data_IF_705511973763
#
_entry.id   IF_705511973763
#
_cell.length_a   1.000
_cell.length_b   1.000
_cell.length_c   1.000
_cell.angle_alpha   90.00
_cell.angle_beta   90.00
_cell.angle_gamma   90.00
#
_symmetry.space_group_name_H-M   'P 1'
#
loop_
_entity.id
_entity.type
_entity.pdbx_description
1 polymer ?
#
# COMPACT_ATOMS: atom_id res chain seq x y z
N UNK A 1 23.15 8.84 -0.39
CA UNK A 1 22.26 8.19 -1.38
C UNK A 1 21.15 9.39 -2.10
N UNK A 2 21.38 9.74 -3.34
CA UNK A 2 20.80 10.98 -3.69
C UNK A 2 19.28 11.10 -3.15
N UNK A 3 18.31 11.87 -2.70
CA UNK A 3 17.05 11.63 -2.39
C UNK A 3 16.27 11.48 -3.93
N UNK A 4 16.57 11.94 -5.22
CA UNK A 4 16.18 12.24 -6.35
C UNK A 4 16.40 11.25 -7.43
N UNK A 5 17.22 9.95 -6.82
CA UNK A 5 17.77 8.69 -7.33
C UNK A 5 16.65 8.27 -6.64
N UNK A 6 16.60 8.01 -5.78
CA UNK A 6 15.20 7.40 -4.28
C UNK A 6 14.00 7.50 -5.09
N UNK A 7 13.51 8.57 -5.26
CA UNK A 7 12.36 8.96 -6.00
C UNK A 7 12.09 8.79 -7.17
N UNK A 8 13.24 8.66 -7.86
CA UNK A 8 12.92 8.10 -9.28
C UNK A 8 12.54 6.74 -9.26
N UNK A 9 13.53 5.92 -8.73
CA UNK A 9 13.19 4.80 -8.70
C UNK A 9 11.94 4.20 -8.07
N UNK A 10 11.32 4.44 -7.28
CA UNK A 10 10.32 4.44 -6.70
C UNK A 10 9.26 5.28 -7.74
N UNK A 11 9.44 6.12 -8.13
CA UNK A 11 8.57 6.41 -8.84
C UNK A 11 8.24 5.45 -10.94
N UNK A 12 9.56 4.77 -10.75
CA UNK A 12 9.60 3.57 -11.89
C UNK A 12 8.60 2.59 -11.80
N UNK A 13 9.05 1.53 -9.97
CA UNK A 13 8.04 1.25 -9.47
C UNK A 13 6.74 1.55 -8.97
N UNK A 14 6.08 2.88 -8.98
CA UNK A 14 4.75 2.86 -9.18
C UNK A 14 4.11 2.59 -10.61
N UNK A 15 4.53 3.23 -11.62
CA UNK A 15 4.14 2.77 -12.91
C UNK A 15 4.36 1.49 -13.61
N UNK A 16 5.58 0.86 -12.65
CA UNK A 16 4.94 -0.78 -13.36
C UNK A 16 4.02 -1.21 -12.47
N UNK A 17 3.82 -0.90 -11.15
CA UNK A 17 2.42 -1.10 -10.30
C UNK A 17 1.10 -1.33 -10.73
N UNK A 18 1.10 0.25 -11.56
CA UNK A 18 -0.09 0.76 -12.15
C UNK A 18 -0.50 -0.12 -13.22
N UNK A 19 0.20 -0.44 -14.47
CA UNK A 19 -0.03 -1.33 -15.37
C UNK A 19 -0.15 -2.71 -14.91
N UNK A 20 0.39 -3.29 -13.68
CA UNK A 20 0.25 -4.56 -13.20
C UNK A 20 -1.07 -4.26 -12.25
N UNK A 21 -1.74 -3.92 -12.01
CA UNK A 21 -2.91 -3.19 -11.33
C UNK A 21 -4.19 -3.47 -12.67
N UNK A 22 -3.82 -2.51 -13.61
CA UNK A 22 -4.53 -2.55 -15.09
C UNK A 22 -4.72 -3.86 -15.34
N UNK A 23 -3.92 -4.46 -15.41
CA UNK A 23 -4.07 -5.88 -16.23
C UNK A 23 -4.79 -7.06 -15.26
N UNK A 24 -4.53 -6.96 -14.14
CA UNK A 24 -5.21 -7.41 -13.03
C UNK A 24 -6.67 -7.57 -13.16
N UNK A 25 -6.71 -6.18 -13.18
CA UNK A 25 -8.83 -6.28 -13.45
C UNK A 25 -9.11 -7.03 -14.74
N UNK A 26 -8.76 -7.20 -16.00
CA UNK A 26 -8.61 -7.55 -17.46
C UNK A 26 -8.85 -8.68 -17.29
N UNK A 27 -8.40 -9.49 -16.43
CA UNK A 27 -7.88 -10.80 -16.01
C UNK A 27 -6.93 -11.47 -16.84
N UNK A 28 -5.85 -10.76 -17.26
CA UNK A 28 -4.79 -10.21 -18.22
C UNK A 28 -3.56 -11.02 -17.36
N UNK A 29 -2.76 -11.58 -17.58
CA UNK A 29 -1.46 -11.79 -16.85
C UNK A 29 -0.70 -10.76 -16.85
N UNK A 30 -0.21 -10.28 -15.14
CA UNK A 30 0.11 -9.11 -15.10
C UNK A 30 1.32 -8.61 -15.45
N UNK A 31 2.41 -9.84 -15.87
CA UNK A 31 3.48 -9.49 -16.10
C UNK A 31 4.26 -9.57 -17.45
N UNK A 32 2.91 -9.79 -18.23
CA UNK A 32 3.20 -9.72 -20.37
C UNK A 32 2.49 -8.94 -20.60
N UNK A 33 3.41 -8.34 -21.78
CA UNK A 33 2.63 -7.50 -22.77
C UNK A 33 3.60 -6.02 -22.88
N UNK A 34 3.29 -5.30 -23.80
CA UNK A 34 3.54 -3.51 -23.80
C UNK A 34 2.54 -2.96 -23.00
N UNK A 35 3.07 -1.34 -22.60
CA UNK A 35 2.00 -0.25 -21.98
C UNK A 35 0.93 0.04 -23.30
N UNK A 36 -0.07 0.04 -23.69
CA UNK A 36 -0.94 1.34 -24.64
C UNK A 36 -1.68 1.76 -24.02
N UNK A 37 -2.16 3.01 -24.76
CA UNK A 37 -3.51 3.79 -24.93
C UNK A 37 -5.01 2.88 -24.63
N UNK A 38 -5.57 3.18 -23.51
CA UNK A 38 -6.71 3.07 -23.11
C UNK A 38 -7.81 3.22 -24.63
N UNK A 39 -7.65 4.28 -24.95
CA UNK A 39 -8.01 5.42 -25.91
C UNK A 39 -7.69 4.38 -27.42
N UNK A 40 -6.86 4.71 -27.89
CA UNK A 40 -6.45 4.39 -29.43
C UNK A 40 -5.88 3.47 -29.12
N UNK A 41 -5.37 2.56 -28.36
CA UNK A 41 -4.88 0.50 -28.17
C UNK A 41 -3.04 0.90 -29.37
N UNK A 42 -3.02 2.30 -29.02
CA UNK A 42 -1.22 2.24 -30.03
C UNK A 42 -0.36 2.21 -28.88
N UNK A 43 0.38 1.45 -28.95
CA UNK A 43 1.67 1.13 -28.27
C UNK A 43 2.43 2.55 -27.58
N UNK A 44 2.62 2.57 -26.21
CA UNK A 44 2.76 3.93 -25.49
C UNK A 44 4.67 3.28 -25.95
N UNK A 45 5.51 4.30 -26.48
CA UNK A 45 7.03 4.45 -26.61
C UNK A 45 7.38 4.33 -25.35
N UNK A 46 8.42 3.97 -25.17
CA UNK A 46 9.19 4.09 -23.97
C UNK A 46 9.57 5.31 -23.48
N UNK A 47 9.84 6.27 -24.20
CA UNK A 47 10.28 7.83 -23.11
C UNK A 47 9.04 8.33 -23.02
N UNK A 48 7.98 7.98 -23.30
CA UNK A 48 6.54 8.54 -23.05
C UNK A 48 5.98 7.54 -21.33
N UNK A 49 7.19 6.58 -21.08
CA UNK A 49 6.45 6.11 -20.13
C UNK A 49 7.40 6.48 -18.74
N UNK A 50 8.43 7.69 -19.11
CA UNK A 50 9.59 8.11 -18.02
C UNK A 50 8.35 8.53 -16.98
N UNK A 51 8.30 7.86 -15.61
CA UNK A 51 7.37 8.58 -14.92
C UNK A 51 7.12 9.97 -14.33
N UNK A 52 6.23 10.36 -14.33
CA UNK A 52 5.81 11.94 -14.17
C UNK A 52 6.23 13.08 -14.87
N UNK A 53 7.34 12.91 -15.96
CA UNK A 53 8.06 13.85 -16.73
C UNK A 53 6.79 13.62 -17.86
N UNK A 54 7.10 12.46 -18.37
CA UNK A 54 6.06 12.00 -19.33
C UNK A 54 4.68 12.50 -19.34
N UNK A 55 4.15 12.63 -18.48
CA UNK A 55 2.86 13.27 -18.05
C UNK A 55 2.23 14.86 -18.23
N UNK A 56 3.95 15.51 -17.48
CA UNK A 56 3.75 17.00 -17.17
C UNK A 56 3.74 17.36 -19.05
N UNK A 57 5.07 16.32 -19.64
CA UNK A 57 5.43 17.42 -21.26
C UNK A 57 4.50 17.09 -22.05
N UNK A 58 3.66 15.97 -21.72
CA UNK A 58 2.80 15.63 -22.87
C UNK A 58 1.24 16.53 -22.30
N UNK A 59 1.22 17.11 -21.26
CA UNK A 59 -0.23 18.02 -20.56
C UNK A 59 -0.96 17.21 -20.20
N UNK A 60 -0.99 15.62 -19.65
CA UNK A 60 -1.62 14.79 -19.32
C UNK A 60 -2.62 14.17 -20.33
N UNK A 61 -2.05 14.28 -21.52
CA UNK A 61 -2.69 13.51 -22.70
C UNK A 61 -1.68 12.40 -23.96
N UNK A 62 -2.62 12.01 -23.98
CA UNK A 62 -1.93 10.70 -24.59
C UNK A 62 -1.63 11.61 -26.17
N UNK A 63 0.21 11.00 -26.79
CA UNK A 63 0.32 11.94 -27.82
C UNK A 63 0.02 11.60 -29.23
N UNK A 64 -0.87 10.51 -29.28
CA UNK A 64 -1.48 9.71 -30.38
C UNK A 64 -3.02 10.22 -30.48
N UNK A 65 -3.65 10.13 -29.64
CA UNK A 65 -4.95 10.90 -29.65
C UNK A 65 -5.97 11.78 -28.87
N UNK A 66 -4.82 12.51 -28.37
CA UNK A 66 -4.93 13.46 -27.09
C UNK A 66 -5.79 13.60 -26.19
N UNK A 67 -6.45 12.51 -26.22
CA UNK A 67 -7.64 12.18 -24.75
C UNK A 67 -6.79 11.83 -23.57
N UNK A 68 -7.12 12.41 -22.34
CA UNK A 68 -6.76 12.38 -20.84
C UNK A 68 -6.18 11.40 -20.62
N UNK A 69 -4.96 11.24 -20.15
CA UNK A 69 -4.25 9.69 -19.73
C UNK A 69 -5.21 9.71 -18.14
N UNK A 70 -5.38 8.50 -17.63
CA UNK A 70 -6.30 8.32 -16.49
C UNK A 70 -4.51 8.85 -15.08
N UNK A 71 -5.24 10.00 -14.19
CA UNK A 71 -4.46 9.98 -13.21
C UNK A 71 -4.24 9.22 -12.19
N UNK A 72 -4.27 8.32 -11.82
CA UNK A 72 -4.15 6.79 -11.22
C UNK A 72 -2.78 6.54 -11.52
N UNK A 73 -2.26 6.54 -12.54
CA UNK A 73 -0.61 6.70 -12.92
C UNK A 73 0.43 7.36 -12.25
N UNK A 74 -0.13 8.67 -12.75
CA UNK A 74 1.30 9.54 -11.80
C UNK A 74 0.84 9.60 -10.57
N UNK A 75 -0.64 9.62 -10.06
CA UNK A 75 -1.02 9.92 -8.44
C UNK A 75 -0.20 8.06 -8.02
N UNK A 76 -0.24 7.05 -8.73
CA UNK A 76 0.73 6.00 -8.32
C UNK A 76 2.03 6.05 -8.61
N UNK A 77 2.85 6.96 -8.95
CA UNK A 77 4.25 7.00 -9.52
C UNK A 77 4.43 8.24 -8.40
N UNK A 78 3.88 9.31 -8.37
CA UNK A 78 4.03 10.29 -7.05
C UNK A 78 4.12 9.33 -5.80
N UNK A 79 3.23 8.91 -5.19
CA UNK A 79 2.70 7.95 -3.94
C UNK A 79 3.96 7.10 -3.59
N UNK A 80 4.45 6.33 -4.48
CA UNK A 80 5.51 4.96 -4.69
C UNK A 80 6.85 5.82 -4.33
N UNK A 81 6.99 6.95 -5.34
CA UNK A 81 8.35 7.33 -5.48
C UNK A 81 8.73 8.46 -3.85
N UNK A 82 7.58 9.03 -3.22
CA UNK A 82 7.61 9.33 -2.07
C UNK A 82 7.85 8.89 -0.82
N UNK A 83 7.26 7.47 -1.12
CA UNK A 83 7.27 6.33 -0.37
C UNK A 83 8.72 5.53 -0.34
N UNK A 84 9.27 5.72 -1.64
CA UNK A 84 10.84 5.43 -1.18
C UNK A 84 11.77 5.97 -0.13
N UNK A 85 11.37 7.67 -0.84
CA UNK A 85 12.24 8.59 0.45
C UNK A 85 11.83 8.35 1.68
N UNK A 86 10.86 8.45 1.50
CA UNK A 86 10.25 8.41 3.01
C UNK A 86 10.61 7.37 4.33
N UNK A 87 11.01 5.96 3.34
CA UNK A 87 11.55 4.54 4.16
C UNK A 87 12.61 4.46 4.12
N UNK A 88 13.06 5.42 3.44
CA UNK A 88 14.47 5.89 3.45
C UNK A 88 15.05 6.45 4.93
N UNK A 89 14.47 7.67 4.70
CA UNK A 89 14.57 8.62 6.14
C UNK A 89 14.51 7.94 7.20
N UNK A 90 12.75 7.44 7.05
CA UNK A 90 13.01 6.42 9.02
C UNK A 90 13.75 5.32 9.07
N UNK A 91 14.76 4.63 7.87
CA UNK A 91 15.71 3.71 8.69
C UNK A 91 16.91 4.57 8.84
N UNK A 92 16.74 5.67 8.42
CA UNK A 92 18.44 6.64 8.39
C UNK A 92 18.54 6.81 9.90
N UNK A 93 16.73 7.77 10.36
CA UNK A 93 16.31 8.44 11.39
C UNK A 93 16.58 7.00 12.65
N UNK A 94 15.71 6.58 13.06
CA UNK A 94 15.62 5.30 13.80
C UNK A 94 16.40 4.35 14.40
N UNK A 95 17.23 3.93 13.38
CA UNK A 95 18.41 2.85 13.40
C UNK A 95 20.07 2.91 13.36
N UNK A 96 20.35 4.19 13.76
CA UNK A 96 21.82 4.46 13.21
C UNK A 96 22.36 3.62 12.33
N UNK A 97 21.24 3.30 11.37
CA UNK A 97 21.34 2.02 10.28
C UNK A 97 22.59 1.82 9.63
N UNK A 98 23.67 3.01 8.77
CA UNK A 98 24.67 2.70 8.13
C UNK A 98 26.01 2.16 9.02
N UNK A 99 25.74 2.34 10.17
CA UNK A 99 26.90 2.31 11.31
C UNK A 99 27.16 1.04 12.28
N UNK A 100 25.99 0.69 12.37
CA UNK A 100 25.95 -0.51 13.26
C UNK A 100 25.72 -1.85 12.61
N UNK A 101 25.02 -2.15 11.43
CA UNK A 101 24.91 -3.38 10.86
C UNK A 101 25.82 -3.96 9.78
N UNK A 102 26.38 -4.86 9.40
CA UNK A 102 26.52 -5.53 8.26
C UNK A 102 25.96 -5.07 7.16
N UNK A 103 26.52 -4.63 6.45
CA UNK A 103 25.81 -3.86 4.79
C UNK A 103 24.64 -4.74 4.34
N UNK A 104 24.79 -5.91 4.03
CA UNK A 104 23.81 -6.89 4.08
C UNK A 104 22.69 -6.91 4.31
N UNK A 105 22.35 -7.43 5.52
CA UNK A 105 21.05 -7.29 6.59
C UNK A 105 19.96 -5.37 6.21
N UNK A 106 21.13 -4.66 6.39
CA UNK A 106 20.57 -3.25 6.05
C UNK A 106 20.06 -2.97 4.97
N UNK A 107 20.83 -3.80 3.60
CA UNK A 107 19.84 -3.31 2.50
C UNK A 107 19.04 -4.46 2.13
N UNK A 108 18.76 -5.24 2.95
CA UNK A 108 17.21 -6.71 3.12
C UNK A 108 16.46 -5.95 3.93
N UNK A 109 16.57 -5.54 4.80
CA UNK A 109 15.60 -4.78 5.62
C UNK A 109 14.88 -3.90 5.08
N UNK A 110 16.02 -2.49 3.88
CA UNK A 110 15.26 -1.42 3.19
C UNK A 110 14.40 -1.99 1.98
N UNK A 111 14.43 -2.97 1.33
CA UNK A 111 14.03 -3.96 0.32
C UNK A 111 13.04 -4.32 0.82
N UNK A 112 13.02 -5.15 2.03
CA UNK A 112 11.77 -5.36 2.52
C UNK A 112 10.44 -4.32 2.98
N UNK A 113 11.25 -3.07 3.37
CA UNK A 113 10.10 -2.26 3.61
C UNK A 113 9.65 -1.39 2.77
N UNK A 114 10.50 -1.36 1.47
CA UNK A 114 10.19 -0.43 0.11
C UNK A 114 9.21 -1.59 -0.37
N UNK A 115 9.52 -3.13 -0.83
CA UNK A 115 8.46 -3.75 -1.08
C UNK A 115 6.84 -3.66 -0.65
N UNK A 116 6.54 -3.89 0.77
CA UNK A 116 5.71 -3.77 1.34
C UNK A 116 5.00 -2.51 1.68
N UNK A 117 5.69 -1.16 1.63
CA UNK A 117 4.56 -0.41 1.37
C UNK A 117 4.19 -0.03 0.09
N UNK A 118 5.03 -0.21 -1.11
CA UNK A 118 4.46 -0.23 -2.58
C UNK A 118 3.47 -1.07 -2.94
N UNK A 119 3.32 -2.16 -2.00
CA UNK A 119 2.50 -3.13 -2.59
C UNK A 119 1.38 -2.90 -1.86
N UNK A 120 1.05 -2.27 -0.09
CA UNK A 120 0.37 -1.91 0.59
C UNK A 120 -0.81 -0.72 -0.39
N UNK A 121 0.55 0.41 -0.74
CA UNK A 121 -0.35 2.05 -1.46
C UNK A 121 -0.99 1.15 -2.91
N UNK A 122 -0.87 0.32 -3.69
CA UNK A 122 -1.21 -0.43 -4.81
C UNK A 122 -2.50 -1.17 -3.85
N UNK A 123 -2.71 -1.96 -2.83
CA UNK A 123 -3.38 -2.28 -2.42
C UNK A 123 -5.00 -1.58 -1.86
N UNK A 124 -4.17 -0.18 -1.59
CA UNK A 124 -4.78 0.68 -1.20
C UNK A 124 -5.77 1.64 -2.35
N UNK A 125 -5.11 1.67 -3.14
CA UNK A 125 -5.24 2.52 -4.67
C UNK A 125 -6.10 2.04 -5.23
N UNK A 126 -6.37 0.54 -5.26
CA UNK A 126 -6.96 -0.51 -5.71
C UNK A 126 -8.79 -0.83 -5.41
N UNK A 127 -8.38 -0.72 -3.99
CA UNK A 127 -9.42 -1.00 -3.06
C UNK A 127 -10.45 0.27 -3.10
N UNK A 128 -9.64 1.23 -2.84
CA UNK A 128 -10.32 2.54 -3.38
C UNK A 128 -11.27 3.07 -4.46
N UNK A 129 -10.47 1.93 -5.42
CA UNK A 129 -11.48 2.50 -6.52
C UNK A 129 -11.89 1.13 -7.22
N UNK A 130 -12.13 0.27 -6.26
CA UNK A 130 -12.37 -0.83 -6.45
C UNK A 130 -13.28 -2.23 -5.91
N UNK A 131 -13.17 -1.56 -4.26
CA UNK A 131 -13.64 -2.26 -3.59
C UNK A 131 -12.96 -3.90 -3.30
N UNK A 132 -12.20 -3.89 -3.73
CA UNK A 132 -11.28 -5.01 -4.28
C UNK A 132 -10.08 -5.09 -3.30
N UNK A 133 -9.27 -6.28 -2.98
CA UNK A 133 -7.58 -6.34 -2.60
C UNK A 133 -7.27 -7.18 -3.74
N UNK A 134 -6.57 -7.22 -4.68
CA UNK A 134 -5.79 -8.04 -5.79
C UNK A 134 -5.31 -9.48 -4.59
N UNK A 135 -5.45 -10.57 -4.60
CA UNK A 135 -4.87 -11.74 -3.99
C UNK A 135 -3.54 -11.86 -4.55
N UNK A 136 -3.21 -11.55 -6.05
CA UNK A 136 -1.74 -11.52 -6.41
C UNK A 136 -0.95 -10.48 -6.35
N UNK A 137 -1.39 -9.70 -5.43
CA UNK A 137 -0.35 -8.51 -4.76
C UNK A 137 -0.53 -9.06 -3.67
N UNK A 138 -1.42 -9.61 -2.84
CA UNK A 138 -1.30 -9.47 -1.33
C UNK A 138 -0.71 -10.63 -1.05
N UNK A 139 -0.88 -11.72 -1.81
CA UNK A 139 0.03 -13.58 -1.29
C UNK A 139 1.09 -12.95 -1.49
N UNK A 140 2.04 -12.63 -2.16
CA UNK A 140 3.45 -12.09 -2.44
C UNK A 140 3.80 -11.82 -0.78
N UNK A 141 3.51 -10.41 -1.21
CA UNK A 141 3.80 -9.60 0.63
C UNK A 141 3.32 -10.69 1.90
N UNK A 142 2.28 -11.21 2.05
CA UNK A 142 2.28 -12.07 3.20
C UNK A 142 3.77 -13.31 3.13
N UNK A 143 4.03 -13.66 1.52
CA UNK A 143 5.03 -14.56 1.69
C UNK A 143 6.41 -13.97 2.36
N UNK A 144 6.48 -12.62 1.94
CA UNK A 144 8.03 -12.15 2.03
C UNK A 144 7.74 -11.67 3.48
N UNK A 145 6.55 -11.43 4.16
CA UNK A 145 6.37 -10.77 5.97
C UNK A 145 6.88 -12.49 6.18
N UNK A 146 6.16 -13.27 5.99
CA UNK A 146 6.36 -14.51 6.69
C UNK A 146 7.57 -15.01 6.74
N UNK A 147 8.47 -14.83 5.26
CA UNK A 147 10.21 -15.13 5.25
C UNK A 147 11.05 -14.65 6.29
N UNK A 148 10.51 -13.45 7.17
CA UNK A 148 11.01 -12.20 7.53
C UNK A 148 11.26 -13.31 8.92
N UNK A 149 10.24 -13.88 9.55
CA UNK A 149 10.25 -14.64 10.76
C UNK A 149 11.34 -15.63 10.75
N UNK A 150 11.72 -16.30 9.85
CA UNK A 150 13.03 -17.22 9.74
C UNK A 150 14.13 -16.61 10.43
N UNK A 151 14.50 -14.77 9.68
CA UNK A 151 15.68 -14.20 9.53
C UNK A 151 15.73 -13.52 11.25
N UNK A 152 14.39 -13.22 11.75
CA UNK A 152 14.08 -12.53 12.90
C UNK A 152 14.20 -13.25 14.22
N UNK A 153 13.91 -14.93 13.96
CA UNK A 153 13.47 -15.49 14.89
C UNK A 153 12.18 -15.27 15.91
N UNK A 154 11.75 -14.39 15.51
CA UNK A 154 10.44 -13.74 16.51
C UNK A 154 9.11 -14.74 15.93
N UNK A 155 8.85 -15.47 15.86
CA UNK A 155 7.90 -15.98 15.85
C UNK A 155 6.21 -15.98 16.73
N UNK A 156 6.07 -15.45 17.94
CA UNK A 156 4.90 -14.70 18.79
C UNK A 156 4.45 -13.49 17.82
N UNK A 157 4.81 -13.28 16.86
CA UNK A 157 4.45 -12.29 15.38
C UNK A 157 2.66 -13.43 14.72
N UNK A 158 3.19 -14.61 14.47
CA UNK A 158 2.15 -15.71 14.01
C UNK A 158 0.59 -15.54 15.34
N UNK A 159 0.92 -14.96 16.34
CA UNK A 159 -0.41 -15.05 17.44
C UNK A 159 -0.87 -13.73 16.98
N UNK A 160 -0.05 -12.26 16.48
CA UNK A 160 -0.83 -11.52 16.02
C UNK A 160 -1.60 -11.59 14.73
N UNK A 161 -0.83 -12.49 13.80
CA UNK A 161 -1.33 -12.57 12.49
C UNK A 161 -2.73 -13.08 12.81
N UNK A 162 -2.80 -14.64 13.09
CA UNK A 162 -4.12 -15.25 13.37
C UNK A 162 -5.05 -14.63 13.99
N UNK A 163 -4.70 -13.95 14.81
CA UNK A 163 -5.13 -13.07 16.24
C UNK A 163 -6.14 -11.73 15.17
N UNK A 164 -5.80 -10.99 14.42
CA UNK A 164 -5.58 -9.86 13.59
C UNK A 164 -6.56 -10.61 12.45
N UNK A 165 -6.53 -11.74 12.19
CA UNK A 165 -7.63 -12.21 10.91
C UNK A 165 -8.81 -12.74 11.64
N UNK A 166 -8.63 -13.36 12.73
CA UNK A 166 -9.51 -13.98 13.48
C UNK A 166 -10.81 -13.13 13.90
N UNK A 167 -9.89 -11.88 14.53
CA UNK A 167 -10.72 -10.55 14.96
C UNK A 167 -11.84 -9.90 13.88
N UNK A 168 -10.75 -9.52 12.55
CA UNK A 168 -11.41 -8.96 11.62
C UNK A 168 -12.67 -10.21 10.73
N UNK A 169 -12.39 -11.82 10.40
CA UNK A 169 -12.92 -12.27 10.13
C UNK A 169 -14.87 -12.18 10.79
N UNK A 170 -14.29 -12.33 12.33
CA UNK A 170 -15.63 -12.01 13.55
C UNK A 170 -16.19 -11.05 13.17
N UNK A 171 -15.79 -9.44 12.90
CA UNK A 171 -16.63 -8.61 12.48
C UNK A 171 -17.41 -8.60 10.76
N UNK A 172 -16.22 -9.54 10.15
CA UNK A 172 -16.77 -10.11 8.76
C UNK A 172 -18.68 -10.81 9.13
N UNK A 173 -18.26 -11.70 9.95
CA UNK A 173 -19.61 -13.10 10.28
C UNK A 173 -20.57 -11.53 10.53
N UNK A 174 -20.21 -11.01 11.45
CA UNK A 174 -21.42 -10.45 12.33
C UNK A 174 -22.34 -9.24 11.02
N UNK A 175 -21.17 -8.02 10.57
CA UNK A 175 -21.78 -7.67 9.23
C UNK A 175 -22.58 -8.29 7.97
N UNK A 176 -21.93 -9.80 8.29
CA UNK A 176 -22.48 -10.45 6.96
C UNK A 176 -22.36 -9.93 5.51
N UNK A 177 -20.79 -9.39 5.79
CA UNK A 177 -19.86 -8.74 4.69
C UNK A 177 -20.45 -7.29 4.46
N UNK A 178 -21.28 -6.45 5.20
CA UNK A 178 -21.81 -4.86 4.82
C UNK A 178 -20.71 -4.37 5.15
N UNK A 179 -20.48 -5.02 6.48
CA UNK A 179 -19.36 -3.57 6.73
C UNK A 179 -18.20 -3.89 6.37
N UNK A 180 -17.64 -5.01 6.58
CA UNK A 180 -16.02 -4.86 5.85
C UNK A 180 -15.95 -6.04 4.87
N UNK A 181 -14.93 -6.18 4.16
CA UNK A 181 -14.71 -6.75 3.07
C UNK A 181 -13.73 -8.44 2.98
N UNK A 182 -14.25 -9.48 2.87
CA UNK A 182 -12.93 -10.62 2.71
C UNK A 182 -11.57 -10.55 2.93
N UNK A 183 -11.17 -9.20 1.19
CA UNK A 183 -10.17 -8.55 1.30
C UNK A 183 -9.43 -8.52 2.55
N UNK A 184 -10.33 -7.52 3.46
CA UNK A 184 -9.57 -6.65 4.65
C UNK A 184 -9.19 -7.69 5.68
N UNK A 185 -9.88 -8.45 5.79
CA UNK A 185 -9.43 -9.47 6.42
C UNK A 185 -8.39 -10.26 6.15
N UNK A 186 -7.70 -10.82 4.83
CA UNK A 186 -6.91 -11.41 4.74
C UNK A 186 -5.77 -9.91 4.74
N UNK A 187 -5.77 -8.92 4.61
CA UNK A 187 -5.05 -7.90 4.89
C UNK A 187 -4.45 -7.55 6.10
N UNK A 188 -6.07 -8.32 7.38
CA UNK A 188 -5.39 -7.92 8.61
C UNK A 188 -4.38 -8.87 8.86
N UNK A 189 -4.22 -10.18 8.30
CA UNK A 189 -3.66 -11.21 8.57
C UNK A 189 -2.26 -10.19 8.32
N UNK A 190 -1.64 -10.56 7.01
CA UNK A 190 -0.22 -9.10 6.52
C UNK A 190 -0.24 -8.19 8.08
N UNK A 191 -1.29 -7.24 7.73
CA UNK A 191 -0.80 -6.07 9.33
C UNK A 191 -0.10 -7.02 10.70
N UNK A 192 -0.77 -8.28 10.59
CA UNK A 192 -0.42 -8.69 11.63
C UNK A 192 1.11 -9.46 12.01
N UNK A 193 1.44 -9.81 10.94
CA UNK A 193 2.92 -10.18 10.45
C UNK A 193 3.98 -9.20 10.44
N UNK A 194 3.29 -7.87 9.62
CA UNK A 194 4.14 -6.91 9.62
C UNK A 194 4.92 -6.38 10.93
N UNK A 195 3.17 -6.16 12.07
CA UNK A 195 3.66 -5.04 12.83
C UNK A 195 3.60 -5.83 14.11
N UNK A 196 3.44 -6.91 14.67
CA UNK A 196 3.27 -7.86 15.41
C UNK A 196 2.32 -6.73 16.82
N UNK A 197 2.40 -7.54 17.70
CA UNK A 197 1.64 -7.14 19.30
C UNK A 197 2.62 -6.33 19.84
N UNK A 198 2.23 -5.50 20.43
CA UNK A 198 1.03 -4.15 20.49
C UNK A 198 0.31 -3.68 19.30
N UNK A 199 1.36 -3.36 18.31
CA UNK A 199 1.17 -2.60 17.43
C UNK A 199 0.45 -2.88 16.44
N UNK A 200 -0.34 -3.71 15.98
CA UNK A 200 -1.78 -3.69 15.40
C UNK A 200 -2.71 -3.83 16.07
N UNK A 201 -2.99 -3.53 17.18
CA UNK A 201 -4.22 -2.71 17.82
C UNK A 201 -3.96 -1.17 17.47
N UNK A 202 -3.03 -0.47 17.44
CA UNK A 202 -2.41 0.91 17.46
C UNK A 202 -3.03 1.29 15.80
N UNK A 203 -2.39 -0.07 14.75
CA UNK A 203 -2.93 0.59 13.78
C UNK A 203 -4.91 0.37 13.23
N UNK A 204 -5.24 -0.65 14.09
CA UNK A 204 -7.06 -0.84 13.91
C UNK A 204 -7.27 0.62 14.50
N UNK A 205 -6.56 1.23 15.67
CA UNK A 205 -7.39 2.07 15.89
C UNK A 205 -7.25 3.78 14.71
N UNK A 206 -6.38 3.82 14.87
CA UNK A 206 -6.05 4.81 13.87
C UNK A 206 -7.00 4.59 12.62
N UNK A 207 -6.82 3.19 12.24
CA UNK A 207 -7.42 2.57 10.59
C UNK A 207 -9.17 2.87 11.23
N UNK A 208 -10.02 2.51 11.87
CA UNK A 208 -10.92 3.14 12.37
C UNK A 208 -11.34 4.40 12.34
N UNK A 209 -10.50 4.78 13.43
CA UNK A 209 -10.59 6.83 13.58
C UNK A 209 -10.77 6.93 11.95
N UNK A 210 -9.87 7.06 11.41
CA UNK A 210 -9.78 7.70 9.87
C UNK A 210 -10.93 7.61 9.47
N UNK A 211 -11.24 6.03 9.46
CA UNK A 211 -12.20 5.52 8.69
C UNK A 211 -13.25 6.33 8.51
N UNK A 212 -14.09 6.55 10.21
CA UNK A 212 -15.09 6.91 10.94
C UNK A 212 -15.35 8.44 10.46
N UNK A 213 -14.18 8.73 10.62
CA UNK A 213 -13.86 10.64 10.17
C UNK A 213 -13.78 10.67 8.68
N UNK A 214 -13.82 10.00 7.76
CA UNK A 214 -13.71 10.21 6.34
C UNK A 214 -15.50 9.98 6.30
N UNK A 215 -15.90 8.47 6.63
CA UNK A 215 -17.29 8.64 6.59
C UNK A 215 -18.09 9.45 7.03
N UNK A 216 -17.99 10.02 8.23
CA UNK A 216 -18.36 11.48 8.77
C UNK A 216 -18.77 12.70 8.01
N UNK A 217 -17.44 12.74 7.13
CA UNK A 217 -17.16 13.90 6.19
C UNK A 217 -17.98 13.77 4.76
N UNK A 218 -18.00 12.37 4.05
CA UNK A 218 -18.85 11.89 3.15
C UNK A 218 -19.90 12.14 3.05
N UNK A 219 -20.47 11.90 4.28
CA UNK A 219 -21.84 11.88 4.82
C UNK A 219 -22.51 13.50 4.75
N UNK A 220 -21.72 14.46 5.47
CA UNK A 220 -22.14 15.61 5.80
C UNK A 220 -21.63 16.21 4.46
N UNK A 221 -21.12 16.18 3.38
CA UNK A 221 -20.56 17.21 2.40
C UNK A 221 -21.94 16.11 1.26
N UNK A 222 -23.21 15.47 1.39
CA UNK A 222 -24.22 14.99 1.06
C UNK A 222 -23.81 13.77 -0.06
N UNK A 223 -22.37 13.29 -0.02
CA UNK A 223 -21.92 13.29 -1.42
C UNK A 223 -21.95 11.33 -1.32
N UNK A 224 -22.19 10.76 0.28
CA UNK A 224 -22.47 9.75 0.18
C UNK A 224 -23.83 9.54 0.72
N UNK A 225 -24.40 8.07 1.39
CA UNK A 225 -25.39 7.78 2.35
C UNK A 225 -24.73 6.80 3.23
N UNK A 226 -25.51 7.00 4.59
CA UNK A 226 -25.22 6.11 5.43
C UNK A 226 -25.22 4.58 4.99
N UNK A 227 -25.55 4.19 3.93
CA UNK A 227 -25.56 2.53 2.95
C UNK A 227 -24.76 2.26 2.43
N UNK A 228 -23.83 3.39 2.15
CA UNK A 228 -22.59 3.16 0.85
C UNK A 228 -21.64 2.55 1.49
N UNK A 229 -20.94 1.54 0.46
CA UNK A 229 -20.06 0.95 1.18
C UNK A 229 -18.45 1.75 0.92
N UNK A 230 -17.42 1.77 2.21
CA UNK A 230 -16.20 2.67 2.17
C UNK A 230 -15.44 1.70 1.61
N UNK A 231 -14.27 2.11 1.22
CA UNK A 231 -13.10 1.13 1.03
C UNK A 231 -12.31 1.36 2.49
N UNK A 232 -12.18 0.01 2.90
CA UNK A 232 -11.62 -0.12 4.24
C UNK A 232 -9.95 0.02 3.82
N UNK A 233 -9.59 -1.02 2.96
CA UNK A 233 -7.85 -1.13 2.77
C UNK A 233 -7.27 0.23 3.15
N UNK A 234 -7.96 1.29 2.57
CA UNK A 234 -6.73 2.29 2.41
C UNK A 234 -6.37 2.68 3.59
N UNK A 235 -7.70 2.74 4.69
CA UNK A 235 -7.83 2.93 6.36
C UNK A 235 -6.61 2.16 7.15
N UNK A 236 -6.62 1.01 6.85
CA UNK A 236 -5.79 -0.08 7.20
C UNK A 236 -4.21 -0.16 6.74
N UNK A 237 -3.52 0.28 5.77
CA UNK A 237 -2.84 0.86 5.12
C UNK A 237 -2.15 2.43 5.73
N UNK A 238 -2.98 3.15 6.23
CA UNK A 238 -2.30 4.54 6.50
C UNK A 238 -2.44 3.98 8.26
N UNK A 239 -3.31 3.29 8.88
CA UNK A 239 -2.99 2.46 10.28
C UNK A 239 -1.85 1.85 10.59
N UNK A 240 -1.01 1.03 9.42
CA UNK A 240 0.24 0.98 9.68
C UNK A 240 1.42 1.66 9.38
N UNK A 241 1.25 2.34 8.69
CA UNK A 241 2.33 3.38 8.58
C UNK A 241 2.27 3.99 9.49
N UNK A 242 1.04 4.47 10.01
CA UNK A 242 1.33 5.43 11.57
C UNK A 242 1.76 4.89 12.84
N UNK A 243 1.07 3.86 12.59
CA UNK A 243 1.58 2.32 13.90
C UNK A 243 3.15 2.36 13.51
N UNK A 244 3.71 2.33 12.36
CA UNK A 244 4.99 1.94 12.25
C UNK A 244 6.16 2.90 12.28
N UNK A 245 5.33 4.36 12.46
CA UNK A 245 6.66 5.63 12.93
C UNK A 245 6.07 5.77 14.30
N UNK A 246 5.06 5.78 14.64
CA UNK A 246 4.31 6.32 15.97
C UNK A 246 3.98 5.57 17.27
N UNK A 247 3.72 3.85 16.68
CA UNK A 247 3.19 3.07 17.19
C UNK A 247 3.50 2.77 19.01
N UNK A 248 4.77 2.87 19.08
CA UNK A 248 5.43 2.37 20.34
C UNK A 248 4.84 4.01 21.42
N UNK A 249 5.46 5.13 20.44
CA UNK A 249 4.76 6.32 21.50
C UNK A 249 3.25 5.94 22.02
N UNK A 250 2.25 5.97 20.82
CA UNK A 250 1.32 6.34 21.40
C UNK A 250 0.86 4.93 21.90
N UNK A 251 1.60 3.92 22.38
CA UNK A 251 0.74 2.45 22.97
C UNK A 251 1.56 3.06 24.58
N UNK A 252 3.00 3.32 24.86
CA UNK A 252 2.88 4.06 26.00
C UNK A 252 2.57 4.84 26.64
N UNK A 253 2.40 5.98 25.78
CA UNK A 253 1.14 7.47 26.20
C UNK A 253 -0.43 6.69 26.64
N UNK A 254 -0.91 6.04 26.12
CA UNK A 254 -2.07 5.14 26.76
C UNK A 254 -1.75 4.29 28.06
N UNK A 255 -0.72 3.92 28.70
CA UNK A 255 -0.29 3.02 29.56
C UNK A 255 -0.01 3.76 31.12
N UNK A 256 0.30 5.15 30.55
CA UNK A 256 0.81 6.26 31.49
C UNK A 256 -0.27 6.77 32.28
#
# INVERSE_FOLDING_TARGET
>A
MDYWLLFFLGACCGSFLGVVLYRLRRNRSALKGRSVCDHCRKQIAWYDNIPLLSFLLLGGKCRYCRRPINPEYPVMELLVGAQFVWVYWLLKINFNFFNWVEGWYSLALLIYWLVLFSGSIAMAIYDFKYLLIPDQVLGPLIVIAFLRLFVSGNWQVLAAAFGSMAWLWFLHLITRGKGMGWGDVKLGFLLGLVLGWPLILVAYFIAFLTGALAGVILITIRRKSLKTKIAFGPFLVLGMAAAKLWGWSIWQWYWQ
#
